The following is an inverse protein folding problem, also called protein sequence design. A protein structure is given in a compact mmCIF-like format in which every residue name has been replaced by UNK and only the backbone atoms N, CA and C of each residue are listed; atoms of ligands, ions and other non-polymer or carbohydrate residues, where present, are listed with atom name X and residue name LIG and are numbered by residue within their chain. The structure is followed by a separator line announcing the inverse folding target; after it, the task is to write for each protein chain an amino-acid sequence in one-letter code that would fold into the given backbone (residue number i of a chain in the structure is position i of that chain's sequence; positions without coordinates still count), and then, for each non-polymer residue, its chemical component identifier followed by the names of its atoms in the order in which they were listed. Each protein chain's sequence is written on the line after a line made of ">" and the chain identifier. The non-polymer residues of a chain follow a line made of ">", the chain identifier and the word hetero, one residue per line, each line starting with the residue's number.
data_IF_137282229781
#
_entry.id   IF_137282229781
#
_cell.length_a   1.000
_cell.length_b   1.000
_cell.length_c   1.000
_cell.angle_alpha   90.00
_cell.angle_beta   90.00
_cell.angle_gamma   90.00
#
_symmetry.space_group_name_H-M   'P 1'
#
loop_
_entity.id
_entity.type
_entity.pdbx_description
1 polymer ?
#
# COMPACT_ATOMS: atom_id res chain seq x y z
N UNK A 1 -22.99 -5.08 27.66
CA UNK A 1 -21.81 -5.40 27.66
C UNK A 1 -20.84 -4.73 28.29
N UNK A 2 -19.95 -5.80 29.22
CA UNK A 2 -18.73 -5.44 30.21
C UNK A 2 -17.68 -5.38 29.04
N UNK A 3 -17.10 -3.76 29.05
CA UNK A 3 -15.87 -3.75 28.44
C UNK A 3 -14.55 -4.06 29.00
N UNK A 4 -13.84 -5.39 28.50
CA UNK A 4 -12.73 -5.48 29.38
C UNK A 4 -11.86 -4.69 28.60
N UNK A 5 -11.32 -3.88 29.78
CA UNK A 5 -10.35 -3.06 29.87
C UNK A 5 -9.02 -3.63 29.39
N UNK A 6 -8.90 -3.96 28.66
CA UNK A 6 -7.18 -3.98 28.16
C UNK A 6 -6.12 -3.68 28.33
N UNK A 7 -5.45 -4.27 29.13
CA UNK A 7 -4.06 -3.15 29.67
C UNK A 7 -2.74 -3.19 28.37
N UNK A 8 -2.70 -2.41 27.81
CA UNK A 8 -1.38 -2.65 26.82
C UNK A 8 -0.59 -2.01 27.16
N UNK A 9 0.60 -3.21 27.22
CA UNK A 9 1.75 -2.65 27.69
C UNK A 9 2.68 -1.89 26.27
N UNK A 10 3.54 -0.60 26.99
CA UNK A 10 3.76 0.30 25.79
C UNK A 10 5.20 0.32 26.38
N UNK A 11 6.33 -0.54 25.68
CA UNK A 11 7.64 0.02 26.38
C UNK A 11 7.95 1.91 26.43
N UNK A 12 8.21 1.94 27.28
CA UNK A 12 9.17 3.42 27.97
C UNK A 12 9.88 3.44 28.52
N UNK A 13 11.69 3.74 28.22
CA UNK A 13 12.50 3.58 28.33
C UNK A 13 13.32 2.71 29.35
N UNK A 14 13.22 2.62 30.25
CA UNK A 14 13.86 1.36 31.34
C UNK A 14 12.16 1.06 32.14
N UNK A 15 11.21 1.49 31.49
CA UNK A 15 9.77 0.97 32.22
C UNK A 15 8.74 0.95 31.21
N UNK A 16 7.47 0.31 31.66
CA UNK A 16 6.08 -0.19 30.69
C UNK A 16 5.52 1.00 31.30
N UNK A 17 5.01 1.65 30.34
CA UNK A 17 3.28 2.61 30.52
C UNK A 17 2.48 1.30 30.15
N UNK A 18 1.35 1.56 30.73
CA UNK A 18 0.16 0.72 30.74
C UNK A 18 -0.26 1.48 30.38
N UNK A 19 -1.68 1.35 29.08
CA UNK A 19 -2.42 1.89 28.24
C UNK A 19 -3.98 1.38 28.92
N UNK A 20 -5.03 2.11 28.83
CA UNK A 20 -5.87 1.29 28.54
C UNK A 20 -7.22 2.37 27.61
N UNK A 21 -7.39 1.81 26.72
CA UNK A 21 -9.04 2.29 25.92
C UNK A 21 -10.06 2.83 26.83
N UNK A 22 -10.51 3.98 26.32
CA UNK A 22 -12.15 4.79 27.03
C UNK A 22 -12.30 5.28 25.73
N UNK A 23 -13.77 4.94 24.83
CA UNK A 23 -14.40 5.45 23.75
C UNK A 23 -13.36 6.07 22.77
N UNK A 24 -11.84 4.96 22.73
CA UNK A 24 -10.86 5.49 21.23
C UNK A 24 -9.71 6.42 21.96
N UNK A 25 -9.87 7.12 23.01
CA UNK A 25 -9.28 7.76 23.52
C UNK A 25 -7.90 6.62 24.60
N UNK A 26 -7.13 6.58 24.08
CA UNK A 26 -5.57 6.07 25.14
C UNK A 26 -5.49 6.66 26.54
N UNK A 27 -6.00 5.87 28.00
CA UNK A 27 -5.47 7.03 29.36
C UNK A 27 -4.46 6.04 29.61
N UNK A 28 -3.70 6.86 30.62
CA UNK A 28 -2.62 5.49 31.43
C UNK A 28 -2.57 5.94 32.75
N UNK A 29 -2.81 4.85 33.40
CA UNK A 29 -2.71 5.35 35.09
C UNK A 29 -1.32 5.74 35.61
N UNK A 30 -1.52 6.95 36.52
CA UNK A 30 -0.59 8.20 36.46
C UNK A 30 0.34 7.98 37.83
N UNK A 31 -0.23 6.99 39.01
CA UNK A 31 0.22 6.36 39.99
C UNK A 31 1.56 5.72 39.47
N UNK A 32 1.77 4.48 38.66
CA UNK A 32 2.42 3.78 38.42
C UNK A 32 4.04 4.40 38.05
N UNK A 33 3.53 5.84 36.66
CA UNK A 33 4.44 6.40 36.11
C UNK A 33 5.14 7.10 36.77
N UNK A 34 3.91 7.99 38.27
CA UNK A 34 4.69 9.26 39.33
C UNK A 34 6.11 8.48 40.05
N UNK A 35 5.54 7.30 40.83
CA UNK A 35 5.99 6.63 41.52
C UNK A 35 7.82 5.76 40.47
N UNK A 36 7.32 4.92 38.75
CA UNK A 36 8.55 4.79 38.75
C UNK A 36 9.56 5.73 38.24
N UNK A 37 9.01 6.68 38.39
CA UNK A 37 9.99 8.28 37.94
C UNK A 37 10.80 8.29 39.17
N UNK A 38 10.11 7.91 40.58
CA UNK A 38 10.83 7.95 41.63
C UNK A 38 10.47 9.31 42.50
N UNK A 39 8.99 9.94 41.93
CA UNK A 39 8.02 10.93 42.56
C UNK A 39 7.08 10.77 43.33
N UNK A 40 7.07 11.82 44.27
CA UNK A 40 5.69 10.81 45.12
C UNK A 40 4.58 11.43 44.38
N UNK A 41 3.16 10.53 44.71
CA UNK A 41 2.18 10.78 43.77
C UNK A 41 1.30 11.54 44.52
N UNK A 42 1.55 11.99 46.37
CA UNK A 42 0.18 12.48 46.76
C UNK A 42 0.70 14.15 46.32
N UNK A 43 1.87 14.45 46.07
CA UNK A 43 2.19 16.12 45.43
C UNK A 43 1.88 16.24 44.28
N UNK A 44 2.44 14.76 43.64
CA UNK A 44 1.57 14.98 41.94
C UNK A 44 0.12 15.09 41.69
N UNK A 45 -0.25 14.24 42.45
CA UNK A 45 -1.72 13.95 42.71
C UNK A 45 -2.49 15.60 42.47
N UNK A 46 -1.98 15.91 43.80
CA UNK A 46 -2.74 17.51 44.24
C UNK A 46 -2.24 18.20 43.00
N UNK A 47 -1.00 18.19 42.46
CA UNK A 47 -0.39 19.56 41.23
C UNK A 47 -1.56 18.75 39.95
N UNK A 48 -2.24 17.89 39.66
CA UNK A 48 -2.65 17.75 38.37
C UNK A 48 -3.83 18.19 38.91
N UNK A 49 -4.52 17.71 40.31
CA UNK A 49 -6.14 18.07 40.17
C UNK A 49 -5.89 20.11 40.42
N UNK A 50 -4.88 20.21 40.70
CA UNK A 50 -4.90 21.89 41.21
C UNK A 50 -4.86 22.95 39.26
N UNK A 51 -4.50 22.09 38.80
CA UNK A 51 -4.30 22.27 36.97
C UNK A 51 -5.12 22.05 36.04
N UNK A 52 -5.98 23.44 35.66
CA UNK A 52 -7.46 23.55 35.08
C UNK A 52 -6.76 23.37 33.76
N UNK A 53 -5.67 23.03 33.49
CA UNK A 53 -5.48 22.07 31.93
C UNK A 53 -5.85 20.64 31.87
N UNK A 54 -5.61 20.05 33.26
CA UNK A 54 -5.39 18.48 33.74
C UNK A 54 -6.83 18.51 34.25
N UNK A 55 -6.88 19.12 35.54
CA UNK A 55 -8.15 18.55 36.02
C UNK A 55 -9.79 18.53 35.25
N UNK A 56 -9.75 19.09 34.36
CA UNK A 56 -10.98 18.60 33.30
C UNK A 56 -11.03 17.22 32.47
N UNK A 57 -9.65 16.75 32.61
CA UNK A 57 -9.45 15.56 31.54
C UNK A 57 -8.97 14.24 32.26
N UNK A 58 -8.99 14.33 33.81
CA UNK A 58 -8.29 13.09 34.41
C UNK A 58 -9.91 12.30 34.62
N UNK A 59 -9.79 10.96 34.57
CA UNK A 59 -10.80 10.51 34.89
C UNK A 59 -10.68 8.96 35.84
N UNK A 60 -11.15 8.78 36.83
CA UNK A 60 -10.75 7.63 37.62
C UNK A 60 -11.64 6.33 37.54
N UNK A 61 -11.08 5.50 36.89
CA UNK A 61 -10.80 4.47 36.47
C UNK A 61 -10.55 2.96 37.73
N UNK A 62 -11.54 2.16 37.59
CA UNK A 62 -11.50 0.85 38.53
C UNK A 62 -10.71 0.18 37.58
N UNK A 63 -9.36 -0.50 38.04
CA UNK A 63 -8.61 -1.65 37.56
C UNK A 63 -8.79 -2.51 38.40
N UNK A 64 -8.26 -3.50 37.75
CA UNK A 64 -7.47 -4.77 38.71
C UNK A 64 -6.63 -5.17 38.78
N UNK A 65 -5.79 -5.17 39.78
CA UNK A 65 -4.32 -4.85 40.47
C UNK A 65 -3.91 -6.68 40.03
N UNK A 66 -2.65 -6.71 39.73
CA UNK A 66 -1.73 -7.97 39.53
C UNK A 66 -2.42 -8.97 41.08
N UNK A 67 -2.90 -8.53 41.98
CA UNK A 67 -2.98 -8.79 43.39
C UNK A 67 -4.94 -9.67 42.94
N UNK A 68 -5.33 -9.06 41.76
CA UNK A 68 -6.78 -9.42 41.71
C UNK A 68 -7.62 -8.80 42.41
N UNK A 69 -6.93 -7.65 42.81
CA UNK A 69 -7.91 -6.09 43.84
C UNK A 69 -7.94 -5.18 42.59
N UNK A 70 -9.40 -4.85 42.98
CA UNK A 70 -10.26 -3.69 42.06
C UNK A 70 -9.17 -2.61 43.39
N UNK A 71 -8.94 -1.60 42.31
CA UNK A 71 -8.15 -0.23 42.67
C UNK A 71 -8.79 0.86 42.09
N UNK A 72 -9.17 1.82 42.45
CA UNK A 72 -9.54 3.07 41.40
C UNK A 72 -7.97 3.97 40.67
N UNK A 73 -7.91 4.00 39.80
CA UNK A 73 -6.58 4.77 39.13
C UNK A 73 -6.95 5.73 38.45
N UNK A 74 -6.25 6.94 38.97
CA UNK A 74 -6.45 8.16 38.52
C UNK A 74 -5.57 8.01 37.19
N UNK A 75 -6.35 8.14 35.89
CA UNK A 75 -5.92 7.97 34.54
C UNK A 75 -6.00 8.97 33.77
N UNK A 76 -4.92 9.51 33.06
CA UNK A 76 -4.67 10.55 31.94
C UNK A 76 -4.36 10.60 30.75
N UNK A 77 -5.43 11.05 30.25
CA UNK A 77 -5.46 10.86 28.78
C UNK A 77 -3.68 10.88 28.28
N UNK A 78 -3.12 9.97 27.82
CA UNK A 78 -1.67 9.85 26.74
C UNK A 78 -1.01 10.96 26.26
N UNK A 79 -2.19 11.77 25.43
CA UNK A 79 -1.29 12.85 24.92
C UNK A 79 -1.88 14.21 25.54
N UNK A 80 -2.02 13.66 26.82
CA UNK A 80 -1.34 14.89 27.88
C UNK A 80 -0.41 15.02 28.97
N UNK A 81 0.00 13.80 28.79
CA UNK A 81 1.71 13.09 29.37
C UNK A 81 2.58 14.35 29.37
N UNK A 82 2.79 14.60 27.81
CA UNK A 82 4.24 15.43 27.76
C UNK A 82 4.11 16.71 28.50
N UNK A 83 2.37 17.12 28.90
CA UNK A 83 2.33 18.56 28.71
C UNK A 83 2.14 18.59 30.54
N UNK A 84 2.46 17.47 31.19
CA UNK A 84 2.26 17.09 32.80
C UNK A 84 4.17 17.17 32.23
N UNK A 85 4.59 16.24 31.93
CA UNK A 85 5.88 16.11 32.65
C UNK A 85 7.22 17.66 32.50
N UNK A 86 6.42 18.52 31.18
CA UNK A 86 7.13 19.72 31.47
C UNK A 86 7.01 20.62 32.76
N UNK A 87 5.93 19.73 33.16
CA UNK A 87 5.40 20.34 34.35
C UNK A 87 6.63 20.50 35.31
N UNK A 88 7.36 19.58 35.62
CA UNK A 88 8.07 18.90 36.21
C UNK A 88 10.11 19.51 36.54
N UNK A 89 10.33 20.63 37.54
CA UNK A 89 11.32 21.05 37.18
C UNK A 89 12.62 20.21 37.43
N UNK A 90 13.61 19.75 36.90
CA UNK A 90 14.73 19.21 36.96
C UNK A 90 15.51 19.06 38.25
N UNK A 91 15.43 20.57 38.47
CA UNK A 91 16.33 21.20 39.69
C UNK A 91 15.82 20.66 40.96
N UNK A 92 13.99 20.63 41.18
CA UNK A 92 13.13 20.25 42.10
C UNK A 92 13.21 18.83 42.56
N UNK A 93 13.58 17.86 41.47
CA UNK A 93 13.44 16.52 42.06
C UNK A 93 14.31 16.03 42.27
N UNK A 94 14.70 14.58 42.81
CA UNK A 94 15.92 13.94 43.22
C UNK A 94 17.30 13.82 42.28
N UNK A 95 18.40 14.05 42.33
CA UNK A 95 19.63 13.88 41.73
C UNK A 95 19.68 12.50 40.69
N UNK A 96 19.39 12.00 41.51
CA UNK A 96 19.29 10.17 40.41
C UNK A 96 18.38 10.14 39.40
N UNK A 97 17.15 10.96 39.75
CA UNK A 97 16.19 11.05 38.24
C UNK A 97 16.29 12.41 37.62
N UNK A 98 17.13 13.04 37.54
CA UNK A 98 16.96 14.36 36.81
C UNK A 98 17.78 14.32 35.74
N UNK A 99 18.53 13.56 35.36
CA UNK A 99 18.90 12.55 34.00
C UNK A 99 17.47 12.43 33.43
N UNK A 100 16.41 11.25 33.59
CA UNK A 100 15.45 10.91 32.98
C UNK A 100 14.86 11.87 32.97
N UNK A 101 14.08 12.80 33.88
CA UNK A 101 13.36 14.03 33.68
C UNK A 101 13.72 15.16 31.96
N UNK A 102 15.32 15.10 32.33
CA UNK A 102 15.69 15.94 31.31
C UNK A 102 15.47 15.51 29.53
N UNK A 103 16.06 13.89 29.87
CA UNK A 103 16.24 13.20 28.35
C UNK A 103 14.50 13.16 27.72
N UNK A 104 13.61 12.58 28.47
CA UNK A 104 12.49 13.04 28.33
C UNK A 104 11.39 14.27 27.52
N UNK A 105 12.16 15.23 28.69
CA UNK A 105 11.46 16.83 28.12
C UNK A 105 12.39 16.79 26.57
N UNK A 106 13.65 16.47 26.66
CA UNK A 106 14.19 16.87 25.02
C UNK A 106 13.70 15.87 23.81
N UNK A 107 13.22 14.84 24.42
CA UNK A 107 12.52 13.73 23.25
C UNK A 107 11.30 14.53 23.28
N UNK A 108 10.49 14.78 24.04
CA UNK A 108 9.29 15.86 23.68
C UNK A 108 9.39 16.75 22.64
N UNK A 109 10.58 17.48 22.96
CA UNK A 109 10.91 18.73 22.11
C UNK A 109 11.12 18.54 20.83
N UNK A 110 11.64 17.51 21.07
CA UNK A 110 12.16 16.97 19.27
C UNK A 110 11.09 16.41 18.42
N UNK A 111 10.35 15.91 19.24
CA UNK A 111 9.03 15.08 18.63
C UNK A 111 8.37 16.35 18.17
N UNK A 112 8.33 17.07 18.83
CA UNK A 112 7.42 18.74 18.33
C UNK A 112 7.74 19.68 17.32
N UNK A 113 9.22 19.41 17.68
CA UNK A 113 10.17 19.80 16.12
C UNK A 113 9.93 18.83 14.86
N UNK A 114 10.14 17.96 15.49
CA UNK A 114 10.20 16.96 13.70
C UNK A 114 8.62 17.17 13.46
N UNK A 115 7.55 17.20 13.78
CA UNK A 115 6.24 17.56 13.69
C UNK A 115 6.21 18.60 12.67
N UNK A 116 6.81 19.83 13.57
CA UNK A 116 6.77 21.15 12.68
C UNK A 116 7.70 21.15 11.63
N UNK A 117 8.45 20.89 11.31
CA UNK A 117 9.61 20.60 10.47
C UNK A 117 9.42 19.77 9.11
N UNK A 118 9.45 18.82 9.67
CA UNK A 118 9.13 16.93 8.78
C UNK A 118 7.91 16.87 8.41
N UNK A 119 6.94 17.33 9.60
CA UNK A 119 5.75 16.70 9.03
C UNK A 119 5.07 15.61 9.61
N UNK A 120 5.97 15.00 10.30
CA UNK A 120 6.30 13.75 11.45
C UNK A 120 6.94 13.84 12.39
N UNK A 121 6.77 13.14 13.43
CA UNK A 121 7.86 12.46 14.47
C UNK A 121 7.45 10.60 14.25
N UNK A 122 8.97 10.33 14.01
CA UNK A 122 8.72 9.23 14.15
C UNK A 122 9.49 8.54 15.67
N UNK A 123 9.08 7.70 16.40
CA UNK A 123 9.43 6.93 17.23
C UNK A 123 10.34 5.46 17.14
N UNK A 124 11.47 6.18 17.44
CA UNK A 124 12.63 4.52 16.54
C UNK A 124 12.64 3.54 17.46
N UNK A 125 12.19 3.52 18.60
CA UNK A 125 11.68 2.27 19.45
C UNK A 125 10.14 1.67 19.26
N UNK A 126 9.84 2.40 18.15
CA UNK A 126 8.31 1.43 17.71
C UNK A 126 8.60 0.63 17.41
N UNK A 127 8.02 -0.63 17.73
CA UNK A 127 7.85 -2.57 16.84
C UNK A 127 6.45 -2.30 16.56
N UNK A 128 6.09 -1.50 16.69
CA UNK A 128 4.34 -1.33 15.52
C UNK A 128 4.75 -1.23 14.31
N UNK A 129 4.75 -1.65 13.23
CA UNK A 129 4.53 -1.42 11.84
C UNK A 129 3.18 -0.96 12.11
N UNK A 130 2.82 0.54 11.95
CA UNK A 130 1.12 0.96 11.88
C UNK A 130 1.09 0.84 10.38
N UNK A 131 0.25 -0.09 10.74
CA UNK A 131 -1.15 -0.70 9.25
C UNK A 131 -2.06 0.98 8.98
N UNK A 132 -1.53 1.33 8.36
CA UNK A 132 -2.48 2.94 7.62
C UNK A 132 -3.33 3.88 8.78
N UNK A 133 -2.46 4.57 8.26
CA UNK A 133 -3.15 5.78 8.60
C UNK A 133 -2.81 7.13 7.96
N UNK A 134 -3.43 7.59 6.81
CA UNK A 134 -3.47 9.12 6.36
C UNK A 134 -2.24 10.18 5.79
N UNK A 135 -2.23 10.06 4.43
CA UNK A 135 -1.36 10.85 3.33
C UNK A 135 -1.55 12.21 3.89
N UNK A 136 -0.14 12.57 3.86
CA UNK A 136 0.34 14.08 3.67
C UNK A 136 1.59 13.94 2.64
N UNK A 137 2.13 15.33 1.79
CA UNK A 137 2.26 14.88 0.68
C UNK A 137 4.01 14.10 0.71
N UNK A 138 4.33 13.07 0.44
CA UNK A 138 5.18 12.09 0.19
C UNK A 138 6.63 13.42 -0.22
N UNK A 139 7.13 12.71 0.63
CA UNK A 139 8.75 13.91 -0.18
C UNK A 139 9.23 12.04 -0.58
N UNK A 140 9.65 11.14 -1.53
CA UNK A 140 10.22 10.30 -1.34
C UNK A 140 11.77 10.58 -1.48
N UNK A 141 12.57 9.18 -1.04
CA UNK A 141 13.70 9.56 -0.35
C UNK A 141 14.48 9.58 -2.17
N UNK A 142 15.43 10.69 -2.02
CA UNK A 142 16.34 11.25 -3.60
C UNK A 142 16.16 10.10 -4.36
N UNK A 143 16.75 8.90 -3.72
CA UNK A 143 16.71 7.36 -4.55
C UNK A 143 15.42 7.17 -5.05
N UNK A 144 14.10 6.98 -4.67
CA UNK A 144 12.87 6.39 -5.36
C UNK A 144 12.13 7.93 -6.29
N UNK A 145 12.89 9.56 -6.01
CA UNK A 145 12.38 10.11 -6.68
C UNK A 145 13.63 10.17 -7.98
N UNK A 146 14.32 9.82 -8.09
CA UNK A 146 15.37 9.20 -9.65
C UNK A 146 14.61 8.00 -10.14
N UNK A 147 14.34 6.95 -9.03
CA UNK A 147 13.69 6.33 -10.10
C UNK A 147 12.68 6.52 -10.62
N UNK A 148 11.27 6.87 -9.84
CA UNK A 148 10.06 7.37 -10.75
C UNK A 148 10.69 8.47 -11.54
N UNK A 149 11.46 9.31 -11.52
CA UNK A 149 11.94 10.22 -12.70
C UNK A 149 12.57 9.14 -13.76
N UNK A 150 13.43 8.16 -13.96
CA UNK A 150 13.86 7.20 -14.51
C UNK A 150 12.93 6.61 -15.23
N UNK A 151 11.43 6.14 -14.61
CA UNK A 151 10.75 5.27 -15.05
C UNK A 151 9.59 5.93 -15.60
N UNK A 152 9.55 7.52 -15.74
CA UNK A 152 8.57 8.32 -16.58
C UNK A 152 9.78 8.87 -17.56
N UNK A 153 10.57 9.13 -18.21
CA UNK A 153 11.70 9.88 -18.82
C UNK A 153 11.71 8.51 -19.51
N UNK A 154 12.10 7.64 -19.45
CA UNK A 154 12.94 6.85 -20.26
C UNK A 154 12.18 5.31 -20.75
N UNK A 155 10.39 5.76 -20.95
CA UNK A 155 10.07 5.07 -20.84
C UNK A 155 9.85 3.36 -20.84
N UNK A 156 10.54 3.08 -19.13
CA UNK A 156 10.52 1.65 -18.88
C UNK A 156 9.20 0.57 -19.24
N UNK A 157 9.69 -0.40 -19.71
CA UNK A 157 8.95 -1.34 -19.98
C UNK A 157 8.33 -1.90 -18.56
N UNK A 158 7.07 -2.76 -18.28
CA UNK A 158 6.15 -3.02 -16.86
C UNK A 158 7.31 -3.88 -16.52
N UNK A 159 8.15 -4.44 -17.05
CA UNK A 159 8.90 -5.89 -16.83
C UNK A 159 10.38 -5.33 -16.40
N UNK A 160 10.51 -4.39 -17.05
CA UNK A 160 11.97 -3.20 -16.11
C UNK A 160 11.70 -2.80 -15.32
N UNK A 161 10.31 -2.31 -14.96
CA UNK A 161 9.67 -1.38 -13.75
C UNK A 161 9.64 -2.46 -12.73
N UNK A 162 9.55 -3.87 -12.67
CA UNK A 162 8.88 -4.44 -11.54
C UNK A 162 10.55 -4.55 -11.40
N UNK A 163 11.75 -5.43 -12.28
CA UNK A 163 12.92 -5.71 -11.51
C UNK A 163 13.55 -4.23 -10.73
N UNK A 164 13.74 -3.42 -11.50
CA UNK A 164 14.11 -1.81 -10.85
C UNK A 164 12.84 -1.88 -9.40
N UNK A 165 11.85 -2.36 -9.43
CA UNK A 165 11.39 -2.43 -7.90
C UNK A 165 11.93 -3.89 -7.16
N UNK A 166 11.91 -4.55 -7.34
CA UNK A 166 12.66 -5.59 -6.89
C UNK A 166 13.95 -5.18 -6.58
N UNK A 167 14.76 -4.90 -7.49
CA UNK A 167 16.08 -4.13 -6.89
C UNK A 167 16.39 -3.39 -6.36
N UNK A 168 14.97 -2.55 -5.91
CA UNK A 168 15.48 -1.36 -4.89
C UNK A 168 15.23 -1.72 -3.85
N UNK A 169 13.65 -2.82 -3.55
CA UNK A 169 13.17 -3.51 -2.27
C UNK A 169 14.86 -4.56 -1.31
N UNK A 170 15.45 -4.97 -2.37
CA UNK A 170 16.72 -6.14 -2.16
C UNK A 170 18.10 -5.03 -1.51
N UNK A 171 18.24 -3.71 -2.18
CA UNK A 171 18.98 -3.01 -1.67
C UNK A 171 18.84 -1.96 -0.32
N UNK A 172 17.69 -1.92 -0.06
CA UNK A 172 17.26 -1.73 1.16
C UNK A 172 16.62 -2.65 1.96
N UNK A 173 17.00 -3.98 1.59
CA UNK A 173 16.05 -5.08 3.38
C UNK A 173 14.96 -4.58 3.04
N UNK A 174 14.08 -4.11 2.21
CA UNK A 174 12.75 -4.38 2.16
C UNK A 174 12.29 -5.85 1.29
N UNK A 175 11.84 -6.71 2.20
CA UNK A 175 10.84 -8.19 1.41
C UNK A 175 9.96 -7.91 0.40
N UNK A 176 10.52 -8.12 -0.75
CA UNK A 176 9.79 -8.71 -2.06
C UNK A 176 8.72 -9.12 -2.82
N UNK A 177 8.42 -10.25 -1.45
CA UNK A 177 6.99 -11.42 -1.67
C UNK A 177 5.98 -10.56 -2.15
N UNK A 178 5.62 -8.98 -2.21
CA UNK A 178 4.38 -8.38 -2.68
C UNK A 178 4.55 -8.03 -4.12
N UNK A 179 5.72 -7.88 -4.92
CA UNK A 179 5.95 -8.14 -5.90
C UNK A 179 5.85 -9.40 -7.27
N UNK A 180 4.90 -9.03 -8.02
CA UNK A 180 4.49 -10.51 -9.02
C UNK A 180 5.58 -10.63 -9.02
N UNK A 181 6.08 -12.34 -8.86
CA UNK A 181 7.24 -13.19 -9.35
C UNK A 181 6.61 -13.07 -11.29
N UNK A 182 7.08 -12.13 -11.87
CA UNK A 182 7.01 -12.15 -13.15
C UNK A 182 7.91 -13.41 -13.58
N UNK A 183 7.23 -14.99 -13.93
CA UNK A 183 8.16 -15.86 -14.20
C UNK A 183 7.43 -15.71 -15.43
N UNK A 184 8.62 -15.31 -16.74
CA UNK A 184 8.96 -15.17 -18.20
C UNK A 184 7.11 -15.17 -18.69
N UNK A 185 6.55 -14.08 -18.07
CA UNK A 185 5.10 -14.06 -19.18
C UNK A 185 5.51 -13.57 -20.54
N UNK A 186 4.77 -14.53 -21.64
CA UNK A 186 5.45 -14.34 -23.07
C UNK A 186 4.98 -12.91 -24.03
N UNK A 187 5.91 -11.89 -23.99
CA UNK A 187 5.25 -10.81 -24.89
C UNK A 187 4.32 -10.72 -25.49
N UNK A 188 2.99 -10.08 -25.35
CA UNK A 188 1.81 -9.89 -26.19
C UNK A 188 1.86 -8.52 -26.84
N UNK A 189 1.49 -8.70 -27.74
CA UNK A 189 0.86 -7.49 -28.58
C UNK A 189 -0.16 -7.65 -29.72
N UNK A 190 -0.99 -6.51 -29.97
CA UNK A 190 -1.97 -6.55 -30.73
C UNK A 190 -1.22 -6.85 -32.47
N UNK A 191 -2.19 -7.56 -33.06
CA UNK A 191 -2.10 -8.28 -34.33
C UNK A 191 -1.46 -6.99 -35.30
N UNK A 192 -2.14 -5.98 -35.15
CA UNK A 192 -1.95 -5.12 -36.37
C UNK A 192 -0.22 -3.94 -36.00
N UNK A 193 -0.07 -4.16 -34.74
CA UNK A 193 1.98 -3.89 -34.70
C UNK A 193 2.63 -4.43 -34.89
N UNK A 194 1.72 -5.90 -35.14
CA UNK A 194 3.12 -7.24 -35.04
C UNK A 194 3.05 -7.05 -36.72
N UNK A 195 2.14 -7.31 -37.64
CA UNK A 195 1.84 -7.70 -39.02
C UNK A 195 3.04 -6.00 -39.47
N UNK A 196 2.36 -4.56 -39.38
CA UNK A 196 3.33 -3.79 -39.28
C UNK A 196 4.75 -3.59 -39.06
N UNK A 197 5.34 -4.36 -37.62
CA UNK A 197 6.74 -4.18 -37.31
C UNK A 197 7.42 -4.90 -38.20
N UNK A 198 6.89 -5.97 -38.57
CA UNK A 198 7.75 -6.99 -40.08
C UNK A 198 7.52 -5.93 -41.31
N UNK A 199 6.76 -5.31 -41.27
CA UNK A 199 6.72 -4.63 -43.10
C UNK A 199 5.60 -6.00 -43.42
N UNK A 200 4.52 -6.46 -42.72
CA UNK A 200 3.88 -7.84 -43.27
C UNK A 200 2.47 -6.70 -44.34
N UNK A 201 2.32 -7.39 -45.75
CA UNK A 201 1.67 -6.39 -46.49
C UNK A 201 0.29 -6.52 -45.85
N UNK A 202 -0.29 -6.95 -44.99
CA UNK A 202 -1.66 -7.93 -44.07
C UNK A 202 -1.96 -6.92 -43.17
N UNK A 203 -1.00 -5.97 -42.49
CA UNK A 203 -0.67 -5.06 -41.88
C UNK A 203 -1.47 -3.86 -41.65
N UNK A 204 -2.21 -3.66 -43.04
CA UNK A 204 -2.99 -2.48 -43.57
C UNK A 204 -4.52 -3.10 -43.54
N UNK A 205 -4.89 -4.50 -43.63
CA UNK A 205 -5.49 -5.14 -44.38
C UNK A 205 -6.22 -6.21 -43.18
N UNK A 206 -5.91 -5.69 -41.45
CA UNK A 206 -6.78 -6.29 -40.32
C UNK A 206 -8.27 -6.77 -40.18
N UNK A 207 -8.85 -5.35 -40.32
CA UNK A 207 -9.97 -5.44 -40.08
C UNK A 207 -10.90 -6.39 -40.88
N UNK A 208 -10.42 -5.99 -42.20
CA UNK A 208 -11.27 -6.52 -43.80
C UNK A 208 -10.75 -8.10 -43.89
N UNK A 209 -9.57 -8.34 -43.73
CA UNK A 209 -8.95 -10.28 -44.40
C UNK A 209 -8.66 -10.63 -42.83
N UNK A 210 -7.58 -9.95 -42.38
CA UNK A 210 -6.95 -10.83 -41.14
C UNK A 210 -7.91 -11.25 -39.89
N UNK A 211 -8.95 -10.51 -39.56
CA UNK A 211 -9.97 -10.86 -38.17
C UNK A 211 -11.07 -11.75 -38.53
N UNK A 212 -10.92 -11.44 -40.05
CA UNK A 212 -12.46 -12.65 -40.23
C UNK A 212 -11.64 -13.62 -41.16
N UNK A 213 -10.91 -14.36 -41.36
CA UNK A 213 -9.65 -15.43 -41.59
C UNK A 213 -9.62 -16.06 -40.29
N UNK A 214 -9.31 -14.93 -39.14
CA UNK A 214 -8.66 -15.67 -37.84
C UNK A 214 -10.42 -16.16 -37.38
N UNK A 215 -11.57 -15.31 -37.36
CA UNK A 215 -12.58 -16.23 -37.39
C UNK A 215 -13.13 -17.31 -37.69
N UNK A 216 -12.91 -17.18 -39.41
CA UNK A 216 -13.64 -18.49 -39.93
C UNK A 216 -11.84 -19.63 -39.38
N UNK A 217 -11.20 -19.57 -38.78
CA UNK A 217 -10.26 -20.35 -38.74
C UNK A 217 -10.39 -20.64 -37.15
N UNK A 218 -11.62 -20.30 -36.53
CA UNK A 218 -11.77 -20.76 -35.15
C UNK A 218 -10.90 -20.21 -33.98
N UNK A 219 -10.15 -19.02 -34.45
CA UNK A 219 -8.88 -18.42 -33.45
C UNK A 219 -9.49 -17.45 -32.95
N UNK A 220 -10.40 -16.23 -33.38
CA UNK A 220 -11.23 -15.02 -33.07
C UNK A 220 -12.74 -15.91 -33.27
N UNK A 221 -14.08 -14.92 -32.54
CA UNK A 221 -15.11 -14.75 -31.83
C UNK A 221 -15.34 -13.39 -31.71
N UNK A 222 -16.83 -12.71 -31.99
CA UNK A 222 -17.57 -11.89 -31.53
C UNK A 222 -18.01 -12.00 -30.44
N UNK A 223 -17.56 -11.14 -29.45
CA UNK A 223 -18.87 -10.92 -28.52
C UNK A 223 -19.65 -9.63 -28.37
N UNK A 224 -20.72 -9.20 -27.67
CA UNK A 224 -21.24 -8.36 -27.75
C UNK A 224 -21.56 -7.94 -26.61
N UNK A 225 -22.04 -6.68 -25.88
CA UNK A 225 -22.41 -6.22 -24.90
C UNK A 225 -23.61 -5.35 -25.19
N UNK A 226 -24.36 -4.46 -24.90
CA UNK A 226 -25.38 -3.94 -24.35
C UNK A 226 -24.38 -2.06 -24.15
N UNK A 227 -24.94 -1.22 -24.76
CA UNK A 227 -24.09 0.25 -24.10
C UNK A 227 -24.73 0.72 -23.41
N UNK A 228 -24.42 2.04 -22.68
CA UNK A 228 -25.65 3.02 -21.65
C UNK A 228 -26.88 3.39 -22.54
N UNK A 229 -26.64 3.55 -23.74
CA UNK A 229 -27.89 3.95 -24.36
C UNK A 229 -28.34 2.54 -25.61
N UNK A 230 -28.35 1.66 -24.94
CA UNK A 230 -29.09 0.41 -25.14
C UNK A 230 -28.87 -0.13 -26.73
N UNK A 231 -27.74 0.55 -27.48
CA UNK A 231 -26.83 -0.08 -28.72
C UNK A 231 -26.44 -1.22 -28.54
N UNK A 232 -26.12 -2.34 -29.07
CA UNK A 232 -25.40 -3.29 -28.81
C UNK A 232 -24.08 -3.26 -29.34
N UNK A 233 -22.72 -3.40 -29.19
CA UNK A 233 -21.51 -3.10 -29.71
C UNK A 233 -21.07 -4.82 -29.57
N UNK A 234 -19.71 -5.20 -30.21
CA UNK A 234 -19.41 -6.09 -30.68
C UNK A 234 -17.68 -5.92 -30.56
N UNK A 235 -17.21 -6.76 -30.22
CA UNK A 235 -15.62 -6.88 -29.85
C UNK A 235 -15.17 -7.90 -29.86
N UNK A 236 -13.55 -8.39 -30.72
CA UNK A 236 -13.19 -9.19 -30.87
C UNK A 236 -12.43 -10.17 -29.17
N UNK A 237 -12.66 -11.16 -29.48
CA UNK A 237 -12.30 -12.18 -28.38
C UNK A 237 -11.57 -13.42 -29.18
N UNK A 238 -10.18 -13.71 -28.52
CA UNK A 238 -9.79 -15.53 -28.70
C UNK A 238 -10.71 -16.27 -28.41
N UNK A 239 -10.79 -17.34 -28.69
CA UNK A 239 -11.35 -18.58 -28.38
C UNK A 239 -10.82 -19.29 -27.75
N UNK A 240 -11.17 -20.49 -27.09
CA UNK A 240 -10.45 -21.92 -26.59
C UNK A 240 -9.19 -22.17 -27.64
N UNK A 241 -9.54 -22.44 -28.83
CA UNK A 241 -7.94 -22.53 -29.60
C UNK A 241 -7.24 -21.22 -30.27
N UNK A 242 -7.84 -19.72 -30.24
CA UNK A 242 -7.05 -18.72 -30.05
C UNK A 242 -6.27 -18.84 -28.70
N UNK A 243 -6.31 -19.42 -27.62
CA UNK A 243 -5.56 -18.64 -26.81
C UNK A 243 -4.32 -19.38 -26.62
N UNK A 244 -4.12 -20.26 -27.98
CA UNK A 244 -2.63 -20.91 -27.53
C UNK A 244 -1.63 -19.86 -28.28
N UNK A 245 -2.30 -18.65 -28.82
CA UNK A 245 -1.47 -17.76 -29.70
C UNK A 245 -1.77 -16.61 -28.66
N UNK A 246 -2.18 -16.26 -28.15
CA UNK A 246 -2.48 -15.39 -27.09
C UNK A 246 -3.30 -14.88 -26.18
N UNK A 247 -3.67 -13.75 -25.75
CA UNK A 247 -4.20 -13.58 -24.28
C UNK A 247 -5.14 -12.79 -24.41
N UNK A 248 -6.58 -13.04 -23.90
CA UNK A 248 -7.80 -11.68 -23.82
C UNK A 248 -7.56 -10.60 -22.80
N UNK A 249 -7.01 -10.00 -23.30
CA UNK A 249 -6.92 -8.47 -21.51
C UNK A 249 -8.29 -7.32 -22.02
N UNK A 250 -8.44 -7.26 -20.70
CA UNK A 250 -9.43 -5.84 -20.65
C UNK A 250 -8.81 -5.33 -21.58
N UNK A 251 -10.28 -4.60 -21.83
CA UNK A 251 -9.76 -3.26 -23.02
C UNK A 251 -9.60 -2.04 -21.99
N UNK A 252 -8.71 -0.99 -22.56
CA UNK A 252 -8.81 0.42 -21.51
C UNK A 252 -9.60 1.46 -21.56
N UNK A 253 -10.43 0.98 -22.90
CA UNK A 253 -11.43 1.82 -23.12
C UNK A 253 -12.90 1.30 -22.34
N UNK A 254 -12.99 0.21 -22.14
CA UNK A 254 -14.17 -0.20 -21.15
C UNK A 254 -13.67 -1.63 -20.77
N UNK A 255 -14.21 -1.84 -19.09
CA UNK A 255 -13.79 -2.93 -18.11
C UNK A 255 -15.07 -4.34 -18.65
N UNK A 256 -15.66 -3.68 -19.61
CA UNK A 256 -16.85 -5.03 -19.97
C UNK A 256 -16.31 -5.47 -21.25
N UNK A 257 -15.43 -5.33 -21.84
CA UNK A 257 -14.84 -5.86 -23.31
C UNK A 257 -13.37 -6.07 -23.12
N UNK A 258 -13.03 -7.34 -23.97
CA UNK A 258 -11.79 -7.83 -23.67
C UNK A 258 -11.41 -7.28 -25.34
N UNK A 259 -10.14 -7.84 -25.41
CA UNK A 259 -9.18 -6.94 -26.90
C UNK A 259 -7.88 -8.29 -26.49
N UNK A 260 -7.79 -9.32 -28.15
CA UNK A 260 -6.65 -10.29 -28.40
C UNK A 260 -5.86 -9.34 -28.44
N UNK A 261 -4.55 -9.92 -27.58
CA UNK A 261 -3.20 -9.96 -27.66
C UNK A 261 -2.86 -11.24 -27.73
N UNK A 262 -1.77 -11.09 -28.79
CA UNK A 262 -1.16 -12.32 -29.50
C UNK A 262 0.77 -12.26 -28.92
N UNK A 263 1.01 -13.62 -28.75
CA UNK A 263 2.27 -14.04 -27.89
C UNK A 263 3.42 -13.74 -29.14
N UNK A 264 4.44 -13.02 -29.06
CA UNK A 264 5.14 -12.54 -30.23
C UNK A 264 6.32 -13.75 -30.54
N UNK A 265 6.33 -14.35 -29.41
CA UNK A 265 6.94 -15.37 -29.88
C UNK A 265 6.39 -16.84 -30.49
N UNK A 266 5.03 -16.61 -30.46
CA UNK A 266 4.04 -17.66 -31.37
C UNK A 266 3.35 -16.79 -32.25
N UNK A 267 3.29 -15.83 -32.56
CA UNK A 267 2.89 -15.22 -33.67
C UNK A 267 3.27 -15.42 -34.97
N UNK A 268 4.86 -16.00 -35.41
CA UNK A 268 5.39 -16.64 -36.45
C UNK A 268 4.14 -17.79 -37.09
N UNK A 269 4.22 -18.52 -36.34
CA UNK A 269 3.47 -19.78 -36.02
C UNK A 269 1.78 -19.34 -36.58
N UNK A 270 1.43 -18.44 -35.99
CA UNK A 270 -0.26 -18.11 -36.05
C UNK A 270 0.26 -17.58 -37.76
N UNK A 271 0.92 -16.68 -37.63
CA UNK A 271 1.19 -16.18 -39.60
C UNK A 271 1.19 -16.95 -40.47
N UNK A 272 1.91 -18.30 -40.76
CA UNK A 272 2.00 -18.74 -41.14
C UNK A 272 0.99 -20.03 -41.46
N UNK A 273 -0.26 -20.13 -40.68
CA UNK A 273 -1.30 -20.79 -40.52
C UNK A 273 -2.70 -19.94 -41.37
N UNK A 274 -2.70 -18.51 -41.04
CA UNK A 274 -2.80 -17.47 -42.01
C UNK A 274 -2.86 -17.32 -43.11
N UNK A 275 -1.67 -17.32 -43.73
CA UNK A 275 -1.02 -17.24 -44.86
C UNK A 275 -1.47 -18.44 -45.53
N UNK A 276 -1.51 -19.82 -45.12
CA UNK A 276 -1.82 -21.01 -46.14
C UNK A 276 -3.35 -20.86 -45.87
N UNK A 277 -4.28 -20.42 -45.09
CA UNK A 277 -5.97 -20.35 -45.19
C UNK A 277 -6.01 -19.48 -46.39
N UNK A 278 -5.01 -17.90 -46.19
CA UNK A 278 -6.16 -17.21 -47.23
C UNK A 278 -5.45 -17.89 -48.55
N UNK A 279 -4.06 -18.28 -48.78
CA UNK A 279 -3.50 -18.87 -49.95
C UNK A 279 -4.56 -19.41 -50.65
N UNK A 280 -5.76 -20.91 -49.59
CA UNK A 280 -6.23 -22.15 -49.66
C UNK A 280 -7.75 -21.34 -50.66
N UNK A 281 -8.16 -20.29 -49.58
CA UNK A 281 -9.90 -19.51 -50.15
C UNK A 281 -9.72 -18.50 -51.40
N UNK A 282 -8.06 -18.16 -51.73
CA UNK A 282 -7.82 -17.49 -53.02
C UNK A 282 -7.91 -17.70 -53.93
N UNK A 283 -7.73 -20.03 -53.84
CA UNK A 283 -7.50 -20.52 -55.01
C UNK A 283 -9.44 -21.45 -55.12
N UNK A 284 -9.87 -21.21 -54.24
CA UNK A 284 -11.25 -21.08 -54.25
C UNK A 284 -12.11 -20.41 -55.37
N UNK A 285 -11.42 -19.11 -55.67
CA UNK A 285 -11.90 -18.10 -56.52
C UNK A 285 -11.48 -18.36 -58.20
N UNK A 286 -10.92 -19.72 -58.70
CA UNK A 286 -10.44 -19.88 -59.93
C UNK A 286 -10.90 -20.80 -60.46
N UNK A 287 -12.19 -20.69 -61.27
CA UNK A 287 -13.06 -22.07 -61.87
C UNK A 287 -12.09 -22.77 -62.79
N UNK A 288 -12.28 -24.05 -62.79
CA UNK A 288 -11.59 -25.08 -63.46
C UNK A 288 -12.20 -24.68 -65.47
N UNK A 289 -10.56 -24.23 -65.72
CA UNK A 289 -10.75 -24.13 -67.33
C UNK A 289 -11.43 -25.59 -67.90
#
# INVERSE_FOLDING_TARGET
>A
METSNTLIPVPFRNTTLFLVDIDGTPYTPMKPIVEGMGLDWASQFTKIKSNQRFASTIVEITMVAEDGKQREMVCFPLRKLPGWLMTIHPNKVKPDIRETVIVYQNECDDALWDYWTQGQAINPRSTFIQPDTYTLPYQPALEIQIFESAIRELRVSETSKIRMYATFCKSNGINSDFLPDYVDEPLVRAITPLLKGMGHSLGSKVANTVNPALEAMGILEHLSRKSTGGKIKQFWSLTEEGLQYGRNETSPNNPRETQPLFFVNRFPELLARLEVHLHLDGNKLLPAQ
#
